data_IF_021063453828
#
_entry.id   IF_021063453828
#
_cell.length_a   1.000
_cell.length_b   1.000
_cell.length_c   1.000
_cell.angle_alpha   90.00
_cell.angle_beta   90.00
_cell.angle_gamma   90.00
#
_symmetry.space_group_name_H-M   'P 1'
#
loop_
_entity.id
_entity.type
_entity.pdbx_description
1 polymer ?
#
# COMPACT_ATOMS: atom_id res chain seq x y z
N UNK A 1 25.83 -60.77 32.93
CA UNK A 1 24.71 -59.82 33.26
C UNK A 1 24.18 -58.24 32.81
N UNK A 2 25.64 -57.54 32.64
CA UNK A 2 25.78 -55.81 32.71
C UNK A 2 24.80 -55.98 31.52
N UNK A 3 25.29 -56.47 29.95
CA UNK A 3 25.06 -56.48 29.14
C UNK A 3 23.50 -56.59 28.77
N UNK A 4 22.89 -57.74 29.65
CA UNK A 4 21.12 -57.66 29.41
C UNK A 4 20.62 -56.59 29.95
N UNK A 5 21.10 -55.89 31.13
CA UNK A 5 20.45 -54.86 31.93
C UNK A 5 20.57 -53.53 31.14
N UNK A 6 21.52 -53.53 30.10
CA UNK A 6 21.70 -52.49 29.15
C UNK A 6 21.13 -52.68 27.69
N UNK A 7 20.98 -54.03 27.65
CA UNK A 7 20.16 -54.23 26.26
C UNK A 7 18.47 -53.36 27.27
N UNK A 8 18.50 -54.07 27.82
CA UNK A 8 16.95 -53.94 28.72
C UNK A 8 16.76 -51.97 28.47
N UNK A 9 17.38 -51.40 29.01
CA UNK A 9 17.87 -49.96 29.19
C UNK A 9 17.49 -49.25 27.96
N UNK A 10 17.90 -50.03 26.82
CA UNK A 10 18.36 -49.14 25.27
C UNK A 10 16.27 -49.37 24.61
N UNK A 11 16.03 -50.67 25.26
CA UNK A 11 14.53 -50.71 24.76
C UNK A 11 13.79 -49.62 25.30
N UNK A 12 13.90 -49.81 26.57
CA UNK A 12 12.87 -48.42 27.23
C UNK A 12 12.72 -47.25 26.93
N UNK A 13 14.25 -47.05 26.74
CA UNK A 13 14.98 -45.35 26.07
C UNK A 13 14.05 -45.62 25.10
N UNK A 14 14.19 -45.93 23.92
CA UNK A 14 13.36 -46.46 22.52
C UNK A 14 11.41 -46.02 22.98
N UNK A 15 11.08 -46.99 23.40
CA UNK A 15 9.96 -46.48 24.10
C UNK A 15 9.29 -45.69 24.66
N UNK A 16 10.48 -44.85 25.18
CA UNK A 16 9.93 -43.52 26.27
C UNK A 16 9.96 -42.59 24.92
N UNK A 17 10.96 -41.99 24.12
CA UNK A 17 11.17 -41.34 22.93
C UNK A 17 10.11 -41.37 21.87
N UNK A 18 9.68 -42.54 21.36
CA UNK A 18 9.37 -42.86 20.50
C UNK A 18 7.68 -42.84 20.98
N UNK A 19 7.10 -43.42 22.19
CA UNK A 19 6.00 -43.14 22.99
C UNK A 19 5.54 -41.69 22.98
N UNK A 20 6.24 -40.81 23.35
CA UNK A 20 6.30 -39.75 24.01
C UNK A 20 6.14 -38.62 22.88
N UNK A 21 7.01 -39.21 21.25
CA UNK A 21 6.76 -38.04 20.38
C UNK A 21 4.84 -38.61 19.80
N UNK A 22 5.20 -39.67 19.89
CA UNK A 22 3.62 -39.89 19.24
C UNK A 22 2.65 -39.47 19.77
N UNK A 23 2.26 -39.61 21.39
CA UNK A 23 1.27 -38.54 22.57
C UNK A 23 0.97 -37.03 21.46
N UNK A 24 2.57 -36.69 21.60
CA UNK A 24 2.40 -35.11 21.09
C UNK A 24 2.33 -35.10 19.79
N UNK A 25 1.89 -35.96 18.46
CA UNK A 25 1.43 -36.11 17.49
C UNK A 25 0.12 -36.09 17.47
N UNK A 26 -0.25 -37.11 18.04
CA UNK A 26 -1.95 -37.73 18.40
C UNK A 26 -2.62 -36.72 18.66
N UNK A 27 -2.45 -35.41 19.47
CA UNK A 27 -3.13 -33.74 19.61
C UNK A 27 -3.94 -34.52 21.23
N UNK A 28 -3.72 -36.05 21.88
CA UNK A 28 -4.91 -36.55 23.16
C UNK A 28 -3.94 -35.56 24.13
N UNK A 29 -3.05 -35.55 24.60
CA UNK A 29 -2.68 -35.05 25.71
C UNK A 29 -2.84 -33.50 26.18
N UNK A 30 -3.36 -33.35 26.87
CA UNK A 30 -3.62 -31.42 27.13
C UNK A 30 -2.23 -31.09 27.71
N UNK A 31 -2.22 -29.90 27.55
CA UNK A 31 -1.15 -28.62 28.03
C UNK A 31 -0.41 -29.06 29.47
N UNK A 32 -1.41 -29.54 30.17
CA UNK A 32 -0.76 -30.05 31.54
C UNK A 32 0.63 -30.97 31.54
N UNK A 33 0.59 -31.91 30.47
CA UNK A 33 1.15 -32.72 30.20
C UNK A 33 2.95 -33.10 29.64
N UNK A 34 3.00 -31.21 29.39
CA UNK A 34 3.95 -31.16 28.32
C UNK A 34 5.48 -31.28 29.38
N UNK A 35 5.44 -30.84 30.85
CA UNK A 35 6.07 -30.90 31.52
C UNK A 35 6.72 -32.70 32.00
N UNK A 36 5.88 -33.36 31.84
CA UNK A 36 6.16 -34.73 32.44
C UNK A 36 6.36 -35.38 30.62
N UNK A 37 6.32 -35.17 29.79
CA UNK A 37 6.88 -35.07 28.32
C UNK A 37 7.70 -35.24 27.75
N UNK A 38 8.32 -33.68 28.28
CA UNK A 38 9.68 -33.00 28.02
C UNK A 38 10.83 -34.09 29.49
N UNK A 39 10.77 -34.55 30.36
CA UNK A 39 11.60 -35.14 31.03
C UNK A 39 12.24 -36.34 30.78
N UNK A 40 10.39 -37.29 30.57
CA UNK A 40 10.57 -38.56 29.74
C UNK A 40 11.04 -38.52 28.63
N UNK A 41 11.05 -37.86 27.52
CA UNK A 41 12.02 -37.45 26.53
C UNK A 41 13.52 -37.52 27.05
N UNK A 42 14.15 -36.91 28.08
CA UNK A 42 15.24 -36.59 28.57
C UNK A 42 15.89 -37.75 28.48
N UNK A 43 15.15 -38.25 29.71
CA UNK A 43 15.35 -39.65 30.43
C UNK A 43 15.61 -40.64 29.31
N UNK A 44 14.54 -41.10 28.27
CA UNK A 44 14.70 -41.77 27.49
C UNK A 44 15.56 -42.06 26.33
N UNK A 45 16.17 -40.25 26.32
CA UNK A 45 17.74 -40.08 25.69
C UNK A 45 19.01 -40.33 26.10
N UNK A 46 18.64 -39.94 27.62
CA UNK A 46 20.39 -40.71 28.05
C UNK A 46 20.14 -42.28 28.55
N UNK A 47 19.07 -42.63 28.34
CA UNK A 47 19.29 -44.34 28.47
C UNK A 47 19.81 -44.83 26.81
N UNK A 48 19.30 -44.60 26.18
CA UNK A 48 19.94 -44.80 24.67
C UNK A 48 20.88 -44.23 24.98
N UNK A 49 21.67 -43.02 24.93
CA UNK A 49 23.22 -42.65 25.25
C UNK A 49 23.94 -43.79 25.82
N UNK A 50 23.28 -44.22 27.45
CA UNK A 50 24.38 -45.28 28.13
C UNK A 50 24.19 -46.39 27.65
N UNK A 51 22.94 -47.05 26.86
CA UNK A 51 23.37 -48.05 25.59
C UNK A 51 24.51 -48.11 24.77
N UNK A 52 24.69 -47.36 23.66
CA UNK A 52 25.36 -46.60 23.23
C UNK A 52 27.11 -46.38 23.36
N UNK A 53 27.13 -46.12 24.63
CA UNK A 53 28.65 -45.89 25.33
C UNK A 53 28.77 -47.41 25.88
N UNK A 54 27.96 -47.64 26.54
CA UNK A 54 28.02 -49.58 26.89
C UNK A 54 28.47 -50.47 25.52
N UNK A 55 27.97 -50.15 24.72
CA UNK A 55 27.73 -51.25 23.57
C UNK A 55 29.32 -50.75 22.51
N UNK A 56 30.15 -49.60 22.58
CA UNK A 56 30.93 -49.46 21.91
C UNK A 56 31.94 -50.22 21.39
N UNK A 57 31.86 -50.92 22.33
CA UNK A 57 33.42 -52.12 21.32
C UNK A 57 32.71 -53.22 20.64
N UNK A 58 31.62 -53.80 20.71
CA UNK A 58 30.83 -54.61 19.58
C UNK A 58 30.23 -53.78 18.22
N UNK A 59 29.82 -52.16 18.43
CA UNK A 59 29.62 -51.64 17.62
C UNK A 59 30.80 -51.57 16.47
N UNK A 60 32.01 -50.99 17.77
CA UNK A 60 33.61 -51.12 16.72
C UNK A 60 33.99 -52.47 16.05
N UNK A 61 33.38 -53.61 16.50
CA UNK A 61 33.26 -54.71 15.89
C UNK A 61 32.59 -55.02 14.14
N UNK A 62 31.32 -54.25 14.77
CA UNK A 62 30.54 -54.66 13.47
C UNK A 62 30.91 -53.75 12.25
N UNK A 63 31.71 -52.63 12.24
CA UNK A 63 32.98 -52.25 11.05
C UNK A 63 33.93 -52.83 10.65
N UNK A 64 34.07 -54.52 11.12
CA UNK A 64 35.05 -55.12 9.86
C UNK A 64 34.68 -55.50 9.18
N UNK A 65 33.74 -55.89 8.46
CA UNK A 65 32.73 -56.92 7.71
C UNK A 65 32.65 -56.08 6.56
N UNK A 66 32.89 -57.19 5.26
CA UNK A 66 32.54 -56.11 3.82
C UNK A 66 30.96 -55.64 3.80
N UNK A 67 30.53 -56.54 4.21
CA UNK A 67 29.19 -56.58 4.59
C UNK A 67 28.39 -54.92 5.60
N UNK A 68 28.71 -54.63 5.97
CA UNK A 68 29.22 -53.56 7.23
C UNK A 68 28.96 -52.09 6.78
N UNK A 69 29.59 -51.84 5.46
CA UNK A 69 29.77 -50.53 4.77
C UNK A 69 28.73 -50.20 4.34
N UNK A 70 28.00 -50.79 3.68
CA UNK A 70 26.73 -50.50 3.47
C UNK A 70 25.63 -49.87 4.83
N UNK A 71 26.03 -51.19 5.67
CA UNK A 71 25.07 -50.66 7.05
C UNK A 71 24.98 -49.59 7.93
N UNK A 72 26.78 -49.49 8.08
CA UNK A 72 27.40 -47.99 8.46
C UNK A 72 26.69 -46.39 8.12
N UNK A 73 26.76 -47.01 6.49
CA UNK A 73 26.55 -45.66 5.86
C UNK A 73 24.87 -45.19 5.82
N UNK A 74 24.17 -46.64 6.04
CA UNK A 74 22.53 -46.40 6.21
C UNK A 74 22.05 -45.66 7.47
N UNK A 75 23.33 -45.99 8.82
CA UNK A 75 23.02 -45.86 10.37
C UNK A 75 23.27 -44.07 10.11
N UNK A 76 24.82 -43.90 9.85
CA UNK A 76 25.19 -42.46 9.81
C UNK A 76 23.92 -41.49 8.88
N UNK A 77 23.56 -41.81 7.84
CA UNK A 77 22.58 -41.34 6.79
C UNK A 77 21.06 -40.97 7.81
N UNK A 78 20.71 -41.81 8.66
CA UNK A 78 19.44 -41.31 9.25
C UNK A 78 19.93 -40.93 10.99
N UNK A 79 21.21 -41.20 11.05
CA UNK A 79 21.73 -39.84 11.96
C UNK A 79 21.71 -38.57 11.55
N UNK A 80 22.43 -38.43 10.61
CA UNK A 80 22.58 -37.29 10.06
C UNK A 80 20.92 -36.47 9.50
N UNK A 81 20.33 -37.67 9.31
CA UNK A 81 18.70 -36.47 8.61
C UNK A 81 17.87 -36.67 9.76
N UNK A 82 18.12 -37.35 11.32
CA UNK A 82 17.46 -36.89 12.20
C UNK A 82 18.18 -35.83 13.08
N UNK A 83 19.59 -35.57 12.99
CA UNK A 83 19.80 -34.49 13.17
C UNK A 83 19.60 -33.15 12.65
N UNK A 84 19.28 -33.20 11.22
CA UNK A 84 18.93 -32.16 10.41
C UNK A 84 17.66 -31.69 10.89
N UNK A 85 16.86 -32.76 10.71
CA UNK A 85 15.22 -32.49 11.36
C UNK A 85 14.96 -32.14 12.75
N UNK A 86 15.89 -31.88 14.02
CA UNK A 86 16.31 -31.51 15.55
C UNK A 86 16.42 -30.67 14.79
N UNK A 87 17.64 -29.83 13.85
CA UNK A 87 17.82 -28.49 13.75
C UNK A 87 17.20 -27.75 12.97
N UNK A 88 16.36 -28.50 12.15
CA UNK A 88 15.36 -27.58 11.41
C UNK A 88 13.75 -27.29 12.53
N UNK A 89 13.59 -28.44 13.28
CA UNK A 89 12.40 -27.97 13.78
C UNK A 89 13.01 -27.25 15.30
N UNK A 90 14.06 -26.96 15.83
CA UNK A 90 14.52 -25.84 16.73
C UNK A 90 14.59 -24.62 15.96
N UNK A 91 15.35 -24.89 14.65
CA UNK A 91 15.24 -23.50 14.10
C UNK A 91 13.34 -22.66 13.94
N UNK A 92 12.86 -23.66 12.91
CA UNK A 92 11.52 -23.21 13.04
C UNK A 92 10.63 -23.09 14.37
N UNK A 93 10.89 -23.69 15.21
CA UNK A 93 10.09 -23.13 17.03
C UNK A 93 10.92 -22.00 17.23
N UNK A 94 11.72 -20.80 16.83
CA UNK A 94 12.27 -20.37 17.22
C UNK A 94 12.60 -18.76 16.19
N UNK A 95 12.33 -19.06 15.23
CA UNK A 95 11.79 -18.04 14.02
C UNK A 95 10.49 -17.58 13.90
N UNK A 96 9.96 -16.75 14.16
CA UNK A 96 8.37 -16.37 14.21
C UNK A 96 7.88 -16.10 12.80
N UNK A 97 9.51 -16.16 11.76
CA UNK A 97 9.05 -15.15 10.46
C UNK A 97 8.04 -16.76 9.78
N UNK A 98 7.13 -15.93 9.32
CA UNK A 98 5.64 -16.78 8.25
C UNK A 98 6.33 -16.32 6.96
N UNK A 99 6.45 -17.67 6.14
CA UNK A 99 6.51 -17.55 4.82
C UNK A 99 4.90 -17.33 4.76
N UNK A 100 4.03 -16.98 3.80
CA UNK A 100 3.30 -17.29 2.80
C UNK A 100 3.72 -17.59 1.77
N UNK A 101 2.93 -19.08 1.59
CA UNK A 101 3.18 -19.82 0.39
C UNK A 101 1.80 -20.12 -0.43
N UNK A 102 1.10 -18.85 -0.50
CA UNK A 102 -0.31 -19.27 -0.98
C UNK A 102 0.37 -18.00 -2.17
N UNK A 103 -0.27 -18.94 -3.62
CA UNK A 103 -0.51 -18.10 -4.75
C UNK A 103 -0.29 -16.83 -4.87
N UNK A 104 -1.29 -16.13 -4.27
CA UNK A 104 -1.49 -14.52 -3.91
C UNK A 104 -1.31 -13.79 -2.95
N UNK A 105 -0.52 -14.42 -2.10
CA UNK A 105 0.08 -13.42 -0.90
C UNK A 105 -1.04 -13.21 0.44
N UNK A 106 -2.18 -13.76 0.01
CA UNK A 106 -3.46 -12.88 0.72
C UNK A 106 -3.23 -12.59 2.28
N UNK A 107 -2.12 -13.32 3.01
CA UNK A 107 -2.11 -13.13 4.53
C UNK A 107 -0.53 -12.50 4.83
N UNK A 108 0.03 -11.66 3.77
CA UNK A 108 1.03 -10.99 4.02
C UNK A 108 0.62 -9.66 4.12
N UNK A 109 0.76 -8.48 4.50
CA UNK A 109 1.02 -6.94 4.36
C UNK A 109 1.70 -6.72 3.17
N UNK A 110 0.86 -6.36 2.26
CA UNK A 110 2.07 -5.37 0.75
C UNK A 110 2.87 -4.92 1.65
N UNK A 111 4.23 -4.41 0.51
CA UNK A 111 5.41 -4.54 0.87
C UNK A 111 4.97 -2.20 0.99
N UNK A 112 3.83 -1.21 0.72
CA UNK A 112 3.66 -0.18 1.07
C UNK A 112 3.41 -0.31 2.01
N UNK A 113 2.24 -1.31 3.07
CA UNK A 113 2.43 -1.11 4.62
C UNK A 113 3.56 -1.51 5.30
N UNK A 114 4.31 -2.35 4.71
CA UNK A 114 5.51 -2.48 5.13
C UNK A 114 6.36 -1.56 5.72
N UNK A 115 6.62 -0.90 4.31
CA UNK A 115 7.48 0.31 4.21
C UNK A 115 7.36 1.81 5.37
N UNK A 116 5.92 1.36 5.46
CA UNK A 116 5.17 2.61 6.26
C UNK A 116 5.63 1.87 8.17
N UNK A 117 5.23 0.74 8.25
CA UNK A 117 5.51 0.80 9.26
C UNK A 117 6.53 0.21 9.90
N UNK A 118 7.29 -0.02 8.64
CA UNK A 118 8.86 -0.07 9.78
C UNK A 118 9.95 1.12 9.56
N UNK A 119 9.16 2.18 9.31
CA UNK A 119 9.61 3.80 8.99
C UNK A 119 8.87 4.80 10.06
N UNK A 120 8.75 3.78 11.13
CA UNK A 120 7.89 4.04 12.47
C UNK A 120 8.83 5.45 12.90
N UNK A 121 9.05 6.41 13.68
CA UNK A 121 9.73 6.81 14.75
C UNK A 121 9.42 7.12 16.33
N UNK A 122 7.86 6.56 16.57
CA UNK A 122 7.31 6.69 18.01
C UNK A 122 6.52 5.42 17.86
N UNK A 123 5.90 5.24 18.88
CA UNK A 123 5.20 3.71 19.17
C UNK A 123 3.73 4.06 18.80
N UNK A 124 2.95 3.27 17.80
CA UNK A 124 2.14 3.27 17.42
C UNK A 124 1.03 2.01 18.32
N UNK A 125 -0.01 2.78 19.03
CA UNK A 125 -1.08 1.80 19.88
C UNK A 125 -2.24 1.23 18.41
N UNK A 126 -2.69 0.28 18.14
CA UNK A 126 -3.82 -0.21 17.70
C UNK A 126 -4.72 -0.77 18.50
N UNK A 127 -6.34 -0.42 18.72
CA UNK A 127 -6.83 -0.55 19.70
C UNK A 127 -8.04 -0.87 18.77
N UNK A 128 -8.66 -2.14 18.69
CA UNK A 128 -9.69 -2.74 17.91
C UNK A 128 -10.71 -3.18 19.31
N UNK A 129 -11.94 -2.05 18.89
CA UNK A 129 -13.02 -2.34 19.64
C UNK A 129 -13.79 -3.79 19.19
N UNK A 130 -14.03 -4.59 19.63
CA UNK A 130 -15.22 -5.36 19.30
C UNK A 130 -15.51 -6.46 20.14
N UNK A 131 -16.64 -7.28 20.26
CA UNK A 131 -16.93 -8.46 20.51
C UNK A 131 -15.75 -9.49 21.04
N UNK A 132 -15.60 -10.31 21.90
CA UNK A 132 -14.41 -11.55 21.84
C UNK A 132 -14.44 -12.34 20.70
N UNK A 133 -15.67 -13.04 20.48
CA UNK A 133 -15.82 -13.61 19.47
C UNK A 133 -14.95 -13.25 17.90
N UNK A 134 -15.16 -11.84 17.70
CA UNK A 134 -14.81 -11.15 16.64
C UNK A 134 -13.53 -10.92 16.55
N UNK A 135 -12.73 -11.65 17.27
CA UNK A 135 -11.17 -11.10 17.81
C UNK A 135 -10.80 -11.58 16.59
N UNK A 136 -10.83 -12.63 16.63
CA UNK A 136 -10.21 -13.11 15.36
C UNK A 136 -10.00 -12.99 13.51
N UNK A 137 -11.19 -12.24 13.44
CA UNK A 137 -11.00 -11.89 12.46
C UNK A 137 -9.98 -10.46 12.19
N UNK A 138 -9.80 -9.39 13.02
CA UNK A 138 -8.79 -8.79 13.01
C UNK A 138 -7.45 -9.34 13.53
N UNK A 139 -7.26 -10.42 13.90
CA UNK A 139 -6.17 -11.01 14.82
C UNK A 139 -4.88 -11.28 13.31
N UNK A 140 -5.40 -11.53 12.57
CA UNK A 140 -3.88 -12.33 11.38
C UNK A 140 -3.59 -10.82 10.95
N UNK A 141 -4.41 -9.64 10.46
CA UNK A 141 -4.19 -8.63 9.96
C UNK A 141 -3.38 -7.69 10.72
N UNK A 142 -4.02 -7.69 11.67
CA UNK A 142 -3.36 -6.86 13.00
C UNK A 142 -2.03 -6.95 13.41
N UNK A 143 -1.80 -8.51 14.04
CA UNK A 143 -0.26 -8.54 14.30
C UNK A 143 0.21 -8.74 13.08
N UNK A 144 -0.43 -8.89 11.59
CA UNK A 144 1.04 -8.45 10.40
C UNK A 144 1.58 -7.20 10.87
N UNK A 145 0.89 -6.30 11.01
CA UNK A 145 1.59 -4.96 11.55
C UNK A 145 2.41 -4.65 12.84
N UNK A 146 2.16 -5.73 13.67
CA UNK A 146 2.72 -5.76 15.01
C UNK A 146 3.80 -6.55 14.96
N UNK A 147 4.24 -7.58 13.67
CA UNK A 147 5.07 -8.38 13.29
C UNK A 147 6.37 -7.59 12.23
N UNK A 148 5.57 -7.13 11.70
CA UNK A 148 6.41 -5.71 10.57
C UNK A 148 7.33 -4.66 11.22
N UNK A 149 6.90 -4.35 12.68
CA UNK A 149 7.50 -3.43 13.61
C UNK A 149 7.25 -3.35 14.88
N UNK A 150 8.46 -3.77 15.68
CA UNK A 150 8.09 -3.07 17.04
C UNK A 150 7.88 -2.04 18.08
N UNK A 151 7.60 -1.27 17.13
CA UNK A 151 6.72 0.40 17.44
C UNK A 151 5.44 0.12 17.37
N UNK A 152 4.81 -0.91 17.11
CA UNK A 152 3.25 -1.43 16.95
C UNK A 152 2.88 -2.01 18.36
N UNK A 153 2.01 -1.43 18.66
CA UNK A 153 1.55 -2.36 19.76
C UNK A 153 -0.27 -2.53 19.59
N UNK A 154 -0.91 -3.91 19.79
CA UNK A 154 -1.80 -4.11 19.03
C UNK A 154 -2.71 -4.40 20.72
N UNK A 155 -3.61 -3.66 20.95
CA UNK A 155 -4.94 -4.40 21.92
C UNK A 155 -6.08 -4.40 21.20
N UNK A 156 -6.95 -5.91 21.87
CA UNK A 156 -8.08 -6.05 21.96
C UNK A 156 -9.17 -5.87 22.99
N UNK A 157 -9.93 -4.89 23.08
CA UNK A 157 -10.86 -4.45 23.83
C UNK A 157 -12.01 -4.76 23.44
N UNK A 158 -12.85 -5.59 24.29
CA UNK A 158 -14.36 -6.24 24.50
C UNK A 158 -15.02 -4.71 24.83
N UNK A 159 -15.83 -4.30 23.63
CA UNK A 159 -16.71 -2.86 23.84
C UNK A 159 -18.11 -3.26 24.95
N UNK A 160 -18.29 -4.71 25.20
CA UNK A 160 -19.53 -5.22 26.50
C UNK A 160 -18.58 -5.40 27.86
N UNK A 161 -17.09 -5.48 27.89
CA UNK A 161 -16.68 -5.16 29.20
C UNK A 161 -15.84 -4.61 29.38
N UNK A 162 -15.54 -3.54 28.75
CA UNK A 162 -14.89 -2.24 29.01
C UNK A 162 -15.66 -0.79 27.83
N UNK A 163 -17.28 -0.84 28.22
CA UNK A 163 -17.70 0.49 27.82
C UNK A 163 -17.11 1.72 28.13
N UNK A 164 -16.39 1.83 28.88
CA UNK A 164 -15.65 2.87 29.69
C UNK A 164 -14.34 3.51 28.42
N UNK A 165 -13.73 2.62 27.87
CA UNK A 165 -12.76 3.51 26.86
C UNK A 165 -13.28 3.16 25.66
N UNK A 166 -14.12 1.94 25.40
CA UNK A 166 -14.97 2.78 23.93
C UNK A 166 -15.57 4.16 24.07
N UNK A 167 -15.77 4.67 25.36
CA UNK A 167 -17.09 6.33 24.96
C UNK A 167 -15.23 7.18 25.01
N UNK A 168 -14.25 6.91 26.16
CA UNK A 168 -13.14 7.97 25.64
C UNK A 168 -12.35 7.69 24.32
N UNK A 169 -12.64 6.64 23.66
CA UNK A 169 -12.26 7.10 22.30
C UNK A 169 -13.40 6.85 20.90
N UNK A 170 -14.73 7.59 21.54
CA UNK A 170 -15.91 7.69 20.86
C UNK A 170 -16.04 6.47 19.47
N UNK A 171 -15.93 5.75 20.20
CA UNK A 171 -16.18 4.43 19.42
C UNK A 171 -17.85 3.51 19.50
N UNK A 172 -18.78 4.37 18.30
CA UNK A 172 -20.05 4.06 18.24
C UNK A 172 -20.36 2.90 17.49
N UNK A 173 -19.40 2.27 16.64
CA UNK A 173 -19.50 0.79 16.23
C UNK A 173 -18.58 -0.17 16.31
N UNK A 174 -19.32 -1.52 17.06
CA UNK A 174 -18.15 -2.18 16.81
C UNK A 174 -17.04 -2.68 15.69
N UNK A 175 -16.26 -3.05 15.91
CA UNK A 175 -15.50 -3.37 14.64
C UNK A 175 -14.67 -2.22 14.84
N UNK A 176 -14.42 -1.22 15.21
CA UNK A 176 -13.78 0.00 15.29
C UNK A 176 -12.70 -0.60 15.55
N UNK A 177 -11.13 -0.04 14.72
CA UNK A 177 -9.81 -0.11 15.12
C UNK A 177 -9.12 1.40 15.15
N UNK A 178 -8.73 1.60 16.24
CA UNK A 178 -8.58 2.98 16.41
C UNK A 178 -6.84 2.85 16.57
N UNK A 179 -6.24 3.97 16.01
CA UNK A 179 -5.07 3.61 15.99
C UNK A 179 -4.45 5.30 16.91
N UNK A 180 -3.78 5.55 17.75
CA UNK A 180 -3.03 6.52 18.36
C UNK A 180 -2.17 6.14 18.40
N UNK A 181 -1.26 7.70 17.88
CA UNK A 181 0.58 7.81 17.88
C UNK A 181 0.76 9.26 18.34
N UNK A 182 1.48 9.58 19.43
CA UNK A 182 1.75 10.99 20.12
C UNK A 182 0.54 11.80 20.17
N UNK A 183 -0.66 11.22 21.03
CA UNK A 183 -1.63 11.45 21.10
C UNK A 183 -2.61 11.85 20.17
N UNK A 184 -2.46 11.75 19.05
CA UNK A 184 -3.59 11.57 17.99
C UNK A 184 -4.13 10.19 17.75
N UNK A 185 -5.37 10.58 17.71
CA UNK A 185 -6.10 9.15 17.54
C UNK A 185 -6.98 9.28 16.22
N UNK A 186 -6.90 7.90 15.54
CA UNK A 186 -8.10 8.03 14.19
C UNK A 186 -8.54 6.61 14.44
N UNK A 187 -10.10 6.66 13.80
CA UNK A 187 -10.91 5.56 13.87
C UNK A 187 -11.12 4.82 12.26
N UNK A 188 -10.91 3.74 12.08
CA UNK A 188 -11.22 2.94 11.03
C UNK A 188 -12.53 1.93 11.41
N UNK A 189 -13.62 1.67 10.87
CA UNK A 189 -14.74 1.14 10.89
C UNK A 189 -14.46 -0.17 10.33
N UNK A 190 -13.51 -0.38 9.27
CA UNK A 190 -13.32 -1.71 8.25
C UNK A 190 -12.19 -2.18 8.43
N UNK A 191 -12.43 -3.54 7.97
CA UNK A 191 -11.58 -4.52 8.49
C UNK A 191 -10.95 -4.85 7.08
N UNK A 192 -10.48 -3.64 6.15
CA UNK A 192 -9.69 -4.22 5.44
C UNK A 192 -8.57 -3.39 5.63
N UNK A 193 -7.13 -3.48 4.88
CA UNK A 193 -5.38 -3.53 4.61
C UNK A 193 -5.65 -2.19 4.26
N UNK A 194 -5.96 -2.13 2.85
CA UNK A 194 -6.32 -0.82 2.36
C UNK A 194 -6.82 0.81 3.58
N UNK A 195 -7.57 0.85 3.85
CA UNK A 195 -8.53 1.33 5.47
C UNK A 195 -7.85 1.50 6.18
N UNK A 196 -7.29 0.20 6.85
CA UNK A 196 -6.39 0.51 8.11
C UNK A 196 -4.68 1.63 8.16
N UNK A 197 -4.33 0.37 6.73
CA UNK A 197 -3.06 1.58 6.22
C UNK A 197 -3.50 2.86 6.16
N UNK A 198 -4.36 2.95 5.50
CA UNK A 198 -4.67 4.78 5.29
C UNK A 198 -5.12 5.58 6.79
N UNK A 199 -5.72 4.65 7.81
CA UNK A 199 -6.17 5.39 9.56
C UNK A 199 -4.04 5.43 9.96
N UNK A 200 -3.54 4.38 9.49
CA UNK A 200 -2.14 4.98 10.01
C UNK A 200 -1.73 6.03 9.59
N UNK A 201 -1.70 5.97 8.55
CA UNK A 201 -1.20 6.88 7.55
C UNK A 201 -1.79 8.75 8.25
N UNK A 202 -3.42 8.79 8.13
CA UNK A 202 -3.41 9.79 8.98
C UNK A 202 -3.59 10.05 10.36
N UNK A 203 -3.10 9.01 11.39
CA UNK A 203 -2.39 9.35 12.62
C UNK A 203 -1.23 9.91 12.64
N UNK A 204 -0.49 9.36 11.72
CA UNK A 204 1.05 9.69 11.50
C UNK A 204 1.49 11.08 11.33
N UNK A 205 0.38 11.55 9.69
CA UNK A 205 1.11 12.87 9.18
C UNK A 205 -0.01 13.65 10.59
N UNK A 206 -0.83 13.75 11.19
CA UNK A 206 -1.45 14.13 12.38
C UNK A 206 -1.58 15.81 11.97
N UNK A 207 -1.56 16.04 10.31
CA UNK A 207 -2.68 17.35 9.98
C UNK A 207 -3.33 16.90 9.12
N UNK A 208 -4.18 16.65 8.79
CA UNK A 208 -5.42 16.46 7.46
C UNK A 208 -5.25 17.72 6.67
N UNK A 209 -4.84 17.29 5.56
CA UNK A 209 -4.78 17.81 4.24
C UNK A 209 -5.99 18.40 3.67
N UNK A 210 -6.19 19.73 3.23
CA UNK A 210 -7.12 20.90 2.21
C UNK A 210 -6.68 20.33 0.93
N UNK A 211 -7.61 19.79 0.01
CA UNK A 211 -7.69 20.21 -1.03
C UNK A 211 -8.98 21.34 -1.53
N UNK A 212 -8.68 21.62 -1.54
CA UNK A 212 -9.87 23.27 -2.03
C UNK A 212 -10.28 23.28 -3.83
N UNK A 213 -10.80 22.75 -4.09
CA UNK A 213 -11.73 22.77 -5.61
C UNK A 213 -12.53 24.26 -5.77
N UNK A 214 -11.74 25.43 -6.82
CA UNK A 214 -12.64 26.37 -6.84
C UNK A 214 -13.62 25.72 -7.34
N UNK A 215 -14.92 26.91 -7.26
CA UNK A 215 -16.04 27.22 -8.03
C UNK A 215 -16.93 28.28 -8.41
N UNK A 216 -17.49 28.63 -9.17
CA UNK A 216 -18.16 29.60 -9.83
C UNK A 216 -17.86 29.66 -11.53
N UNK A 217 -17.23 29.36 -11.93
CA UNK A 217 -16.77 29.05 -13.02
C UNK A 217 -16.98 28.27 -14.14
N UNK A 218 -18.01 27.50 -13.59
CA UNK A 218 -18.39 26.14 -14.15
C UNK A 218 -17.60 25.00 -14.15
N UNK A 219 -16.81 24.56 -13.56
CA UNK A 219 -15.62 23.95 -13.28
C UNK A 219 -16.28 22.75 -12.43
N UNK A 220 -15.75 21.57 -12.45
CA UNK A 220 -16.31 20.26 -12.33
C UNK A 220 -16.64 20.65 -10.96
N UNK A 221 -17.89 19.56 -10.00
CA UNK A 221 -18.06 19.54 -8.56
C UNK A 221 -17.57 18.22 -8.58
N UNK A 222 -16.77 17.96 -7.28
CA UNK A 222 -16.50 17.29 -6.45
C UNK A 222 -17.36 16.33 -5.33
N UNK A 223 -18.44 17.10 -5.69
CA UNK A 223 -19.68 16.38 -4.94
C UNK A 223 -20.32 15.58 -6.02
N UNK A 224 -20.49 15.66 -6.96
CA UNK A 224 -21.01 15.32 -8.24
C UNK A 224 -20.66 14.14 -8.80
N UNK A 225 -21.93 12.86 -8.69
CA UNK A 225 -21.32 11.77 -9.01
C UNK A 225 -21.83 11.17 -10.69
N UNK A 226 -21.81 12.05 -11.37
CA UNK A 226 -21.94 11.83 -13.18
C UNK A 226 -20.96 11.27 -13.49
N UNK A 227 -20.71 10.32 -13.86
CA UNK A 227 -19.97 9.48 -14.61
C UNK A 227 -18.89 9.83 -15.44
N UNK A 228 -19.04 11.41 -16.44
CA UNK A 228 -18.32 11.66 -17.28
C UNK A 228 -17.90 12.70 -16.86
N UNK A 229 -19.03 14.08 -15.66
CA UNK A 229 -18.56 15.25 -15.74
C UNK A 229 -18.24 15.40 -14.16
N UNK A 230 -18.71 14.10 -13.34
CA UNK A 230 -18.60 14.59 -12.02
C UNK A 230 -17.25 13.65 -10.90
N UNK A 231 -16.74 14.59 -10.43
CA UNK A 231 -15.36 14.81 -9.37
C UNK A 231 -15.41 13.66 -7.92
N UNK A 232 -16.49 13.69 -8.13
CA UNK A 232 -16.55 12.95 -6.76
C UNK A 232 -15.71 11.18 -6.44
N UNK A 233 -15.26 10.39 -7.44
CA UNK A 233 -14.59 9.48 -7.42
C UNK A 233 -13.47 9.55 -7.29
N UNK A 234 -12.77 11.29 -7.58
CA UNK A 234 -11.48 11.76 -7.42
C UNK A 234 -11.80 12.42 -6.16
N UNK A 235 -12.43 12.89 -5.15
CA UNK A 235 -12.88 13.23 -4.46
C UNK A 235 -12.53 12.35 -2.97
N UNK A 236 -13.10 10.88 -3.44
CA UNK A 236 -12.81 9.81 -2.33
C UNK A 236 -11.90 9.48 -2.67
N UNK A 237 -10.99 9.20 -3.51
CA UNK A 237 -9.42 8.90 -3.71
C UNK A 237 -8.47 10.06 -2.98
N UNK A 238 -9.24 11.28 -3.14
CA UNK A 238 -8.25 12.14 -2.13
C UNK A 238 -8.66 12.04 -0.47
N UNK A 239 -9.67 11.69 -0.39
CA UNK A 239 -10.55 11.66 1.22
C UNK A 239 -9.10 10.47 1.76
N UNK A 240 -9.25 9.25 1.16
CA UNK A 240 -8.65 8.05 1.60
C UNK A 240 -6.98 8.07 1.23
N UNK A 241 -6.54 9.20 1.27
CA UNK A 241 -4.80 10.13 0.91
C UNK A 241 -4.60 10.69 1.86
N UNK A 242 -5.82 10.95 2.74
CA UNK A 242 -5.93 11.86 4.19
C UNK A 242 -6.02 13.45 3.73
N UNK A 243 -6.78 13.76 2.41
CA UNK A 243 -7.18 15.24 2.26
C UNK A 243 -8.62 15.23 1.88
N UNK A 244 -8.92 16.44 3.42
CA UNK A 244 -10.50 16.63 2.84
C UNK A 244 -10.76 17.49 2.05
N UNK A 245 -11.80 17.27 0.81
CA UNK A 245 -11.52 18.08 -0.10
C UNK A 245 -12.76 19.14 -0.03
N UNK A 246 -13.06 20.64 0.09
CA UNK A 246 -13.54 21.61 0.03
C UNK A 246 -14.38 22.41 -1.24
N UNK A 247 -14.79 22.96 -1.52
CA UNK A 247 -15.23 24.24 -2.60
C UNK A 247 -14.46 25.31 -2.10
N UNK A 248 -14.01 26.45 -3.09
CA UNK A 248 -13.28 27.22 -2.60
C UNK A 248 -14.28 28.04 -3.98
N UNK A 249 -15.09 29.04 -3.19
CA UNK A 249 -15.87 30.27 -3.94
C UNK A 249 -14.54 31.73 -4.07
N UNK A 250 -14.07 32.08 -4.59
CA UNK A 250 -12.85 33.32 -4.83
C UNK A 250 -13.84 34.44 -4.38
N UNK A 251 -14.93 34.47 -5.08
CA UNK A 251 -15.84 35.95 -4.93
C UNK A 251 -16.41 35.69 -3.98
N UNK A 252 -16.48 34.77 -2.81
CA UNK A 252 -17.46 34.57 -1.23
C UNK A 252 -15.90 35.18 -0.57
N UNK A 253 -14.72 34.20 -0.29
CA UNK A 253 -13.53 34.25 0.37
C UNK A 253 -12.89 34.70 0.37
N UNK A 254 -12.88 35.72 -0.90
CA UNK A 254 -12.09 36.52 -1.04
C UNK A 254 -10.09 36.24 -1.36
N UNK A 255 -10.19 35.45 -0.41
CA UNK A 255 -8.73 34.91 -0.53
C UNK A 255 -8.99 33.61 -0.65
N UNK A 256 -7.38 32.46 -0.75
CA UNK A 256 -7.69 31.38 -0.58
C UNK A 256 -7.17 31.41 0.91
N UNK A 257 -7.90 29.96 1.78
CA UNK A 257 -8.07 29.47 2.72
C UNK A 257 -6.24 29.14 3.18
N UNK A 258 -5.76 29.54 4.23
CA UNK A 258 -4.41 29.63 4.56
C UNK A 258 -3.79 27.97 4.96
N UNK A 259 -5.04 27.25 5.36
CA UNK A 259 -4.82 26.01 5.61
C UNK A 259 -4.93 25.00 3.81
N UNK A 260 -4.57 25.51 3.08
CA UNK A 260 -4.85 25.14 1.63
C UNK A 260 -3.44 24.34 1.39
N UNK A 261 -3.82 23.06 1.34
CA UNK A 261 -2.36 22.60 0.74
C UNK A 261 -2.64 22.38 -0.66
N UNK A 262 -3.70 22.15 -1.33
CA UNK A 262 -3.74 22.66 -2.73
C UNK A 262 -5.32 22.87 -3.10
N UNK A 263 -4.99 23.79 -4.61
CA UNK A 263 -6.13 24.44 -4.88
C UNK A 263 -6.24 23.95 -6.32
N UNK A 264 -7.26 23.57 -6.63
CA UNK A 264 -7.58 22.84 -7.73
C UNK A 264 -8.77 23.77 -8.55
N UNK A 265 -8.26 23.98 -9.82
CA UNK A 265 -9.05 24.39 -10.71
C UNK A 265 -9.78 23.76 -11.85
N UNK A 266 -10.73 22.88 -11.66
CA UNK A 266 -11.38 22.10 -12.71
C UNK A 266 -11.63 22.07 -13.73
N UNK A 267 -11.29 22.32 -14.84
CA UNK A 267 -12.19 22.50 -16.22
C UNK A 267 -13.01 23.56 -16.11
N UNK A 268 -12.68 25.21 -15.93
CA UNK A 268 -13.20 26.26 -15.86
C UNK A 268 -13.97 26.31 -17.16
N UNK A 269 -15.03 26.97 -17.73
CA UNK A 269 -15.71 27.33 -18.43
C UNK A 269 -16.02 29.15 -18.57
N UNK A 270 -15.89 29.42 -17.87
CA UNK A 270 -15.65 31.05 -17.78
C UNK A 270 -14.62 31.38 -17.13
N UNK A 271 -13.84 32.73 -17.59
CA UNK A 271 -12.85 33.50 -16.73
C UNK A 271 -13.04 33.73 -15.47
N UNK A 272 -11.67 33.38 -15.22
CA UNK A 272 -11.79 34.33 -13.24
C UNK A 272 -12.26 35.49 -13.25
N UNK A 273 -12.11 36.41 -12.33
CA UNK A 273 -12.11 38.00 -12.13
C UNK A 273 -10.89 38.33 -11.86
N UNK A 274 -10.29 39.46 -12.07
CA UNK A 274 -9.05 39.92 -11.89
C UNK A 274 -8.96 39.77 -10.22
N UNK A 275 -9.43 40.11 -9.07
CA UNK A 275 -9.26 40.06 -8.20
C UNK A 275 -9.29 38.62 -7.69
N UNK A 276 -9.61 37.66 -8.26
CA UNK A 276 -10.02 36.21 -7.83
C UNK A 276 -8.44 35.92 -8.47
N UNK A 277 -8.07 36.41 -9.52
CA UNK A 277 -6.03 36.15 -10.19
C UNK A 277 -5.21 36.60 -9.04
N UNK A 278 -5.68 38.43 -8.51
CA UNK A 278 -5.01 38.24 -7.66
C UNK A 278 -4.61 37.29 -5.92
N UNK A 279 -5.85 36.51 -5.66
CA UNK A 279 -5.85 35.76 -4.87
C UNK A 279 -5.07 34.98 -5.28
N UNK A 280 -5.13 34.14 -5.92
CA UNK A 280 -4.39 32.97 -6.54
C UNK A 280 -2.54 33.20 -6.83
N UNK A 281 -2.31 34.49 -7.16
CA UNK A 281 -1.18 35.53 -7.27
C UNK A 281 -0.96 35.32 -5.84
N UNK A 282 -0.96 35.75 -5.06
CA UNK A 282 -0.65 35.89 -3.88
C UNK A 282 -0.35 34.56 -2.96
N UNK A 283 -1.59 33.43 -3.38
CA UNK A 283 -1.19 31.94 -2.55
C UNK A 283 0.15 31.50 -3.10
N UNK A 284 0.06 31.60 -4.32
CA UNK A 284 0.84 31.02 -5.41
C UNK A 284 2.72 31.42 -4.98
N UNK A 285 2.87 32.89 -4.82
CA UNK A 285 3.99 33.93 -4.22
C UNK A 285 3.87 33.10 -2.57
N UNK A 286 3.76 32.49 -2.22
CA UNK A 286 3.70 32.33 -0.73
C UNK A 286 3.75 30.91 -0.81
N UNK A 287 4.51 30.04 -2.09
CA UNK A 287 4.54 29.01 -1.70
C UNK A 287 3.36 27.70 -2.02
N UNK A 288 2.21 28.36 -2.16
CA UNK A 288 1.05 27.31 -2.63
C UNK A 288 1.27 26.52 -3.98
N UNK A 289 0.67 25.47 -4.19
CA UNK A 289 0.18 24.34 -4.81
C UNK A 289 -1.34 24.72 -5.21
N UNK A 290 -1.16 24.60 -6.81
CA UNK A 290 -2.34 24.87 -7.79
C UNK A 290 -2.43 23.89 -8.99
N UNK A 291 -3.27 23.01 -9.39
CA UNK A 291 -3.77 21.99 -9.90
C UNK A 291 -4.49 22.63 -10.78
N UNK A 292 -4.09 22.94 -12.26
CA UNK A 292 -4.75 23.97 -13.29
C UNK A 292 -4.85 22.58 -14.27
N UNK A 293 -6.41 22.58 -14.63
CA UNK A 293 -7.12 21.21 -15.65
C UNK A 293 -8.06 22.45 -16.20
N UNK A 294 -6.82 22.73 -17.32
CA UNK A 294 -7.70 23.68 -18.40
C UNK A 294 -8.14 23.07 -19.84
N UNK A 295 -9.48 22.70 -20.27
CA UNK A 295 -9.87 22.61 -21.04
C UNK A 295 -10.02 23.06 -22.34
N UNK A 296 -9.64 22.11 -23.79
CA UNK A 296 -9.80 23.24 -25.38
C UNK A 296 -11.14 23.62 -24.62
N UNK A 297 -11.33 25.14 -25.81
CA UNK A 297 -12.34 26.17 -25.83
C UNK A 297 -13.51 25.01 -26.33
N UNK A 298 -14.33 24.93 -25.70
CA UNK A 298 -15.82 24.20 -26.27
C UNK A 298 -16.69 24.28 -27.32
N UNK A 299 -16.57 25.58 -27.97
CA UNK A 299 -16.68 25.88 -29.12
C UNK A 299 -15.36 27.19 -29.52
N UNK A 300 -15.66 27.61 -31.27
CA UNK A 300 -14.68 27.95 -31.31
C UNK A 300 -14.93 29.68 -30.95
N UNK A 301 -15.87 29.90 -30.77
CA UNK A 301 -16.57 31.55 -30.16
C UNK A 301 -16.34 31.45 -28.98
N UNK A 302 -15.85 30.42 -28.06
CA UNK A 302 -15.99 30.58 -26.55
C UNK A 302 -14.77 31.57 -25.92
N UNK A 303 -15.53 32.65 -25.36
CA UNK A 303 -14.71 33.47 -24.39
C UNK A 303 -13.01 32.62 -24.29
N UNK A 304 -12.30 33.39 -24.41
CA UNK A 304 -10.76 32.61 -24.09
C UNK A 304 -10.70 32.71 -22.43
N UNK A 305 -10.10 31.92 -21.81
CA UNK A 305 -9.55 32.34 -20.03
C UNK A 305 -8.87 33.25 -19.88
N UNK A 306 -8.98 34.30 -20.52
CA UNK A 306 -7.49 35.26 -20.70
C UNK A 306 -6.39 35.36 -19.30
N UNK A 307 -6.92 35.80 -18.43
CA UNK A 307 -6.38 36.36 -17.52
C UNK A 307 -6.33 34.90 -16.61
N UNK A 308 -6.82 33.75 -16.68
CA UNK A 308 -6.43 32.56 -15.83
C UNK A 308 -4.57 32.29 -17.03
N UNK A 309 -5.05 32.16 -18.05
CA UNK A 309 -3.93 31.89 -19.42
C UNK A 309 -2.85 32.48 -19.41
N UNK A 310 -2.81 33.69 -18.99
CA UNK A 310 -1.96 34.79 -18.72
C UNK A 310 -1.08 34.87 -17.26
N UNK A 311 -1.71 34.70 -16.16
CA UNK A 311 -1.04 33.56 -14.99
C UNK A 311 -0.33 32.35 -15.50
N UNK A 312 -0.88 31.13 -15.92
CA UNK A 312 -0.35 30.55 -16.10
C UNK A 312 1.38 30.68 -17.05
N UNK A 313 0.80 31.70 -18.27
CA UNK A 313 2.50 31.98 -18.66
C UNK A 313 3.28 32.38 -18.04
N UNK A 314 3.05 33.31 -16.86
CA UNK A 314 3.68 33.85 -16.04
C UNK A 314 4.79 32.55 -15.19
N UNK A 315 3.96 31.74 -15.50
CA UNK A 315 5.08 30.63 -14.26
C UNK A 315 5.70 29.51 -15.44
N UNK A 316 5.71 29.99 -17.06
CA UNK A 316 6.39 29.54 -18.01
C UNK A 316 6.22 28.40 -18.53
N UNK A 317 4.35 28.42 -18.49
CA UNK A 317 3.72 27.46 -19.27
C UNK A 317 2.63 28.02 -20.20
N UNK A 318 2.89 27.42 -21.16
CA UNK A 318 2.56 27.87 -22.66
C UNK A 318 0.96 26.73 -22.58
N UNK A 319 -0.20 26.97 -23.08
CA UNK A 319 -1.40 26.51 -23.22
C UNK A 319 -1.82 27.05 -24.89
N UNK A 320 -1.57 25.50 -25.85
CA UNK A 320 -2.27 26.29 -26.59
C UNK A 320 -3.93 26.15 -27.20
N UNK A 321 -4.01 26.95 -28.39
CA UNK A 321 -5.80 27.27 -28.24
C UNK A 321 -5.74 25.83 -29.30
N UNK A 322 -5.64 24.59 -29.14
CA UNK A 322 -5.51 23.67 -29.90
C UNK A 322 -6.54 22.83 -29.23
N UNK A 323 -6.54 21.30 -30.10
CA UNK A 323 -7.38 19.96 -29.83
C UNK A 323 -5.64 19.39 -30.17
N UNK A 324 -5.19 18.33 -28.93
CA UNK A 324 -4.28 17.31 -29.78
C UNK A 324 -5.17 16.23 -29.87
N UNK A 325 -4.48 15.49 -31.37
CA UNK A 325 -4.97 14.84 -32.12
C UNK A 325 -3.58 13.69 -32.20
N UNK A 326 -4.61 12.46 -32.28
CA UNK A 326 -3.49 10.87 -32.19
C UNK A 326 -4.00 9.90 -33.29
N UNK A 327 -2.52 10.04 -34.19
CA UNK A 327 -3.52 8.95 -35.30
C UNK A 327 -2.61 7.60 -34.94
N UNK A 328 -1.88 7.46 -33.96
CA UNK A 328 -0.88 6.49 -34.06
C UNK A 328 -2.10 5.07 -33.82
N UNK A 329 -2.93 5.12 -33.90
CA UNK A 329 -4.15 3.80 -33.89
C UNK A 329 -4.45 3.38 -32.57
N UNK A 330 -3.38 3.95 -31.38
CA UNK A 330 -3.45 3.47 -29.89
C UNK A 330 -5.26 3.72 -29.41
N UNK A 331 -5.20 4.68 -29.61
CA UNK A 331 -7.03 5.00 -29.25
C UNK A 331 -8.08 4.33 -30.13
N UNK A 332 -8.02 4.30 -31.50
CA UNK A 332 -9.03 3.21 -32.11
C UNK A 332 -8.66 1.77 -31.48
N UNK A 333 -7.59 1.51 -30.98
CA UNK A 333 -7.47 -0.08 -30.16
C UNK A 333 -8.30 0.01 -29.00
N UNK A 334 -8.41 1.08 -28.36
CA UNK A 334 -8.83 1.13 -27.01
C UNK A 334 -10.33 1.41 -27.27
N UNK A 335 -10.75 1.78 -28.61
CA UNK A 335 -12.13 2.02 -28.79
C UNK A 335 -13.03 3.47 -29.02
N UNK A 336 -12.01 4.52 -29.15
CA UNK A 336 -12.17 5.85 -28.92
C UNK A 336 -11.61 6.25 -30.31
N UNK A 337 -11.55 7.28 -30.64
CA UNK A 337 -11.39 8.61 -31.44
C UNK A 337 -10.16 8.93 -31.50
N UNK A 338 -9.23 9.44 -32.49
CA UNK A 338 -7.88 10.43 -32.98
C UNK A 338 -7.62 11.65 -32.10
N UNK A 339 -9.00 12.14 -31.12
CA UNK A 339 -9.36 13.07 -30.34
C UNK A 339 -8.67 13.37 -28.91
N UNK A 340 -8.66 11.45 -28.60
CA UNK A 340 -8.06 10.79 -27.54
C UNK A 340 -6.80 10.43 -27.81
N UNK A 341 -5.89 11.34 -27.66
CA UNK A 341 -4.53 11.05 -27.39
C UNK A 341 -4.31 10.25 -26.31
N UNK A 342 -3.24 9.30 -26.39
CA UNK A 342 -2.61 8.02 -25.31
C UNK A 342 -1.26 8.26 -25.04
N UNK A 343 -0.63 8.29 -23.39
CA UNK A 343 0.28 8.32 -23.25
C UNK A 343 0.87 7.34 -22.56
N UNK A 344 1.72 6.08 -23.38
CA UNK A 344 2.36 4.79 -22.44
C UNK A 344 3.45 5.17 -22.50
N UNK A 345 4.43 6.48 -22.50
CA UNK A 345 5.54 6.29 -22.80
C UNK A 345 5.78 7.90 -21.27
N UNK A 346 6.57 7.70 -20.00
CA UNK A 346 6.15 9.05 -19.83
C UNK A 346 8.00 9.61 -19.81
N UNK A 347 8.28 11.10 -19.58
CA UNK A 347 9.07 11.41 -19.40
C UNK A 347 10.04 11.19 -18.03
N UNK A 348 10.84 10.84 -17.56
CA UNK A 348 11.73 11.09 -16.30
C UNK A 348 11.31 11.99 -15.49
N UNK A 349 10.34 12.24 -14.55
CA UNK A 349 10.05 12.99 -13.60
C UNK A 349 9.69 12.65 -12.55
N UNK A 350 9.83 12.85 -11.28
CA UNK A 350 9.03 12.31 -9.75
C UNK A 350 7.77 11.82 -9.91
N UNK A 351 7.12 12.67 -10.20
CA UNK A 351 5.85 12.55 -10.19
C UNK A 351 5.45 10.63 -10.60
N UNK A 352 6.30 10.95 -12.28
CA UNK A 352 5.56 9.11 -12.97
C UNK A 352 6.95 8.24 -12.70
N UNK A 353 7.81 8.29 -11.41
CA UNK A 353 8.40 7.20 -11.33
C UNK A 353 7.66 5.90 -11.19
N UNK A 354 8.02 5.35 -11.45
CA UNK A 354 7.17 4.23 -11.61
C UNK A 354 5.85 3.76 -12.08
N UNK A 355 5.20 4.89 -12.68
CA UNK A 355 4.27 5.27 -13.45
C UNK A 355 4.60 3.82 -14.80
N UNK A 356 3.66 2.73 -14.81
CA UNK A 356 3.91 1.99 -15.80
C UNK A 356 2.41 1.84 -16.68
N UNK A 357 1.49 2.50 -16.33
CA UNK A 357 -0.30 2.51 -17.04
C UNK A 357 -0.31 3.77 -18.10
N UNK A 358 -0.59 2.66 -19.26
CA UNK A 358 -1.37 3.64 -20.17
C UNK A 358 -2.50 4.49 -19.89
N UNK A 359 -2.31 5.86 -20.25
CA UNK A 359 -3.39 7.32 -19.93
C UNK A 359 -3.95 7.25 -21.02
N UNK A 360 -5.07 8.01 -21.01
CA UNK A 360 -5.89 8.37 -22.36
C UNK A 360 -6.68 9.76 -22.08
N UNK A 361 -6.50 10.48 -22.76
CA UNK A 361 -6.70 12.27 -22.65
C UNK A 361 -7.67 12.66 -23.43
N UNK A 362 -9.01 12.24 -23.24
CA UNK A 362 -10.09 12.84 -23.95
C UNK A 362 -10.12 14.16 -24.20
N UNK A 363 -10.01 14.91 -25.74
CA UNK A 363 -10.23 16.17 -25.74
C UNK A 363 -9.11 17.41 -24.88
N UNK A 364 -8.08 17.04 -24.55
CA UNK A 364 -6.51 17.77 -24.26
C UNK A 364 -6.39 18.71 -25.18
N UNK A 365 -5.52 19.87 -24.76
CA UNK A 365 -4.66 20.94 -25.09
C UNK A 365 -3.53 20.62 -24.83
N UNK A 366 -2.78 21.57 -26.26
CA UNK A 366 -1.14 21.24 -25.87
C UNK A 366 -0.86 22.35 -24.84
N UNK A 367 0.03 22.04 -24.36
CA UNK A 367 0.89 22.49 -23.09
C UNK A 367 2.04 22.08 -22.69
N UNK A 368 3.26 23.07 -23.36
CA UNK A 368 4.45 23.28 -23.73
C UNK A 368 5.29 24.37 -22.42
N UNK A 369 6.37 23.79 -21.91
CA UNK A 369 7.60 24.88 -21.23
C UNK A 369 7.81 26.17 -22.28
N UNK A 370 7.35 27.24 -22.10
CA UNK A 370 8.24 28.52 -22.46
C UNK A 370 9.57 28.04 -22.34
N UNK A 371 10.41 28.02 -23.55
CA UNK A 371 12.12 27.85 -23.62
C UNK A 371 12.86 29.49 -22.75
N UNK A 372 13.52 29.43 -22.01
CA UNK A 372 14.48 30.54 -21.93
C UNK A 372 13.92 31.18 -20.91
N UNK A 373 12.84 30.76 -19.88
CA UNK A 373 12.87 31.81 -18.40
C UNK A 373 14.24 31.43 -18.08
N UNK A 374 14.22 32.90 -17.87
CA UNK A 374 15.90 33.15 -16.75
C UNK A 374 16.15 32.72 -15.78
N UNK A 375 17.06 32.70 -15.49
CA UNK A 375 17.70 31.99 -14.05
C UNK A 375 16.49 32.00 -12.68
N UNK A 376 15.91 33.28 -13.05
CA UNK A 376 15.11 33.82 -11.61
C UNK A 376 13.72 33.32 -11.86
N UNK A 377 13.15 32.46 -13.00
CA UNK A 377 11.86 32.10 -13.23
C UNK A 377 11.38 30.84 -12.77
N UNK A 378 10.21 30.35 -12.57
CA UNK A 378 10.07 29.26 -12.56
C UNK A 378 10.30 27.86 -13.66
N UNK A 379 10.74 26.98 -13.30
CA UNK A 379 10.82 25.66 -14.13
C UNK A 379 10.20 24.94 -14.62
N UNK A 380 9.29 24.80 -16.11
CA UNK A 380 8.67 24.40 -16.47
C UNK A 380 9.07 22.63 -17.07
N UNK A 381 8.52 21.65 -16.33
CA UNK A 381 8.76 20.83 -16.84
C UNK A 381 7.99 19.35 -17.46
N UNK A 382 7.95 18.70 -18.68
CA UNK A 382 7.27 18.18 -19.10
C UNK A 382 7.08 16.95 -18.07
N UNK A 383 5.89 15.99 -17.95
CA UNK A 383 5.92 14.37 -17.02
C UNK A 383 4.97 13.65 -18.00
N UNK A 384 4.22 14.43 -19.25
CA UNK A 384 3.60 13.79 -19.84
C UNK A 384 3.53 14.00 -21.28
N UNK A 385 3.84 13.17 -22.50
CA UNK A 385 3.87 13.39 -23.65
C UNK A 385 3.14 12.45 -24.57
N UNK A 386 2.74 12.99 -25.90
CA UNK A 386 1.94 12.16 -26.82
C UNK A 386 2.08 11.65 -27.78
N UNK A 387 2.18 10.77 -28.34
CA UNK A 387 2.99 10.24 -29.40
C UNK A 387 3.15 10.99 -30.35
N UNK A 388 4.34 10.82 -31.54
CA UNK A 388 5.65 11.01 -32.06
C UNK A 388 4.62 11.53 -33.76
N UNK A 389 3.33 10.68 -33.27
CA UNK A 389 2.24 10.77 -34.50
C UNK A 389 1.12 11.75 -34.17
N UNK A 390 0.88 12.64 -33.59
CA UNK A 390 0.00 13.43 -32.39
C UNK A 390 0.44 15.04 -32.94
N UNK A 391 -0.46 15.67 -33.31
CA UNK A 391 -0.24 16.84 -33.21
C UNK A 391 -1.24 18.04 -32.90
N UNK A 392 -1.43 18.90 -33.02
CA UNK A 392 -1.90 20.13 -32.10
C UNK A 392 -3.17 20.70 -33.03
N UNK A 393 -4.55 20.30 -33.42
CA UNK A 393 -5.28 20.73 -34.36
C UNK A 393 -5.70 22.08 -33.87
N UNK A 394 -5.85 22.71 -34.57
CA UNK A 394 -6.40 24.49 -34.61
C UNK A 394 -7.66 24.70 -35.52
N UNK A 395 -8.09 23.93 -36.43
CA UNK A 395 -9.23 23.77 -36.90
C UNK A 395 -10.18 22.96 -36.11
N UNK A 396 -10.63 23.25 -34.95
CA UNK A 396 -11.55 22.63 -33.82
C UNK A 396 -12.83 22.59 -34.46
N UNK A 397 -13.57 23.58 -35.48
CA UNK A 397 -14.79 22.67 -36.28
C UNK A 397 -14.15 21.78 -37.03
N UNK A 398 -14.07 21.51 -38.16
CA UNK A 398 -13.40 20.45 -38.81
C UNK A 398 -13.54 19.25 -38.09
N UNK A 399 -12.31 19.34 -37.21
CA UNK A 399 -12.76 18.11 -36.12
C UNK A 399 -13.85 17.44 -35.64
N UNK A 400 -14.65 18.33 -35.02
CA UNK A 400 -15.67 18.02 -34.16
C UNK A 400 -17.07 17.95 -34.98
N UNK A 401 -16.84 18.55 -35.91
CA UNK A 401 -18.18 18.47 -37.57
C UNK A 401 -18.05 16.93 -38.26
N UNK A 402 -16.68 16.61 -38.59
CA UNK A 402 -16.29 15.24 -39.59
C UNK A 402 -15.72 14.08 -39.04
N UNK A 403 -15.19 14.55 -37.43
CA UNK A 403 -14.35 13.31 -37.42
C UNK A 403 -12.85 12.87 -37.89
N UNK A 404 -12.61 13.95 -39.18
CA UNK A 404 -11.91 13.84 -40.52
C UNK A 404 -10.38 14.34 -39.84
N UNK A 405 -9.16 13.90 -39.57
CA UNK A 405 -8.14 15.23 -39.33
C UNK A 405 -7.41 14.68 -40.96
N UNK A 406 -6.71 16.01 -41.24
CA UNK A 406 -5.83 15.97 -41.94
C UNK A 406 -4.62 16.74 -41.48
N UNK A 407 -3.46 16.82 -41.85
CA UNK A 407 -2.27 17.05 -41.56
C UNK A 407 -2.46 18.39 -42.42
N UNK A 408 -2.30 19.77 -42.37
CA UNK A 408 -2.23 20.43 -43.38
C UNK A 408 -0.32 20.56 -43.06
N UNK A 409 0.48 20.88 -44.60
CA UNK A 409 1.38 20.40 -44.49
C UNK A 409 2.52 21.77 -43.98
#
# INVERSE_FOLDING_TARGET
MLNRILNVAGWVGIVLVFGTLLATLSGRLGPEWDPYIRWARYAGFACIVLYMLGQWREIGRMFQGRQARLGSMALVSVIAVLGILVILNYLASREKKRWDLTKNQIYSLSEQTTKLVSSLTAPVKILIFAPEDEFPAYRDRLNGYANASKQVTVEYIDTAKRPALAKQYDVQVNGTTVFEYMGRVERVTTNTEQDLTNGLIKVLAGTEHKAYFTAGHGEHDPTNSDRRLGYSGIAAGLARDNFKVEKLVLAQESDVPADATVVVIAGPTADFFPPEIEALKRYIAKGGKVLFMVDPPDKVDSPPLSSLIALIEEWGVQLGNDVVVDVSGMGQLLGTGPEVPVAATYPPHPITEGFTFVTAYPTARSVTPIPGAGADKPVAQAFIQTSPRSWAETDIKGLLATGEVSMDP
#
